data_IF_885570643188
#
_entry.id   IF_885570643188
#
_cell.length_a   1.000
_cell.length_b   1.000
_cell.length_c   1.000
_cell.angle_alpha   90.00
_cell.angle_beta   90.00
_cell.angle_gamma   90.00
#
_symmetry.space_group_name_H-M   'P 1'
#
loop_
_entity.id
_entity.type
_entity.pdbx_description
1 polymer ?
#
# COMPACT_ATOMS: atom_id res chain seq x y z
N UNK A 1 11.38 -40.48 -5.58
CA UNK A 1 12.41 -41.48 -5.20
C UNK A 1 13.63 -40.87 -4.95
N UNK A 2 14.73 -40.94 -3.88
CA UNK A 2 15.80 -40.36 -3.85
C UNK A 2 16.07 -38.71 -4.00
N UNK A 3 16.08 -38.01 -2.45
CA UNK A 3 17.14 -38.10 -2.01
C UNK A 3 18.38 -38.38 -1.59
N UNK A 4 19.18 -36.69 -0.82
CA UNK A 4 20.42 -36.80 -0.51
C UNK A 4 20.85 -35.49 0.09
N UNK A 5 20.54 -34.28 0.81
CA UNK A 5 20.94 -34.09 2.53
C UNK A 5 22.68 -33.92 2.09
N UNK A 6 22.87 -32.43 2.63
CA UNK A 6 24.26 -32.41 3.36
C UNK A 6 23.99 -31.44 4.60
N UNK A 7 24.02 -31.74 5.56
CA UNK A 7 23.62 -30.57 6.58
C UNK A 7 24.94 -29.97 7.21
N UNK A 8 24.98 -28.83 7.80
CA UNK A 8 25.55 -28.38 9.09
C UNK A 8 27.44 -28.37 9.17
N UNK A 9 27.19 -26.92 9.24
CA UNK A 9 27.97 -26.51 10.58
C UNK A 9 28.32 -25.05 10.55
N UNK A 10 27.57 -24.28 11.60
CA UNK A 10 28.68 -22.58 12.03
C UNK A 10 27.70 -22.67 13.26
N UNK A 11 28.37 -23.27 14.69
CA UNK A 11 27.96 -23.12 15.91
C UNK A 11 28.50 -22.44 16.30
N UNK A 12 28.79 -20.55 16.63
CA UNK A 12 29.89 -20.00 17.33
C UNK A 12 28.41 -18.57 18.08
N UNK A 13 28.70 -19.06 18.99
CA UNK A 13 27.60 -17.95 20.13
C UNK A 13 27.42 -16.26 19.92
N UNK A 14 27.84 -15.95 18.66
CA UNK A 14 28.17 -14.10 18.26
C UNK A 14 26.91 -14.24 17.08
N UNK A 15 26.17 -14.70 16.06
CA UNK A 15 25.44 -14.07 15.59
C UNK A 15 24.20 -13.64 15.76
N UNK A 16 23.97 -13.66 16.84
CA UNK A 16 21.93 -13.22 17.02
C UNK A 16 21.79 -12.05 17.51
N UNK A 17 22.56 -11.46 17.62
CA UNK A 17 22.87 -9.74 18.28
C UNK A 17 22.31 -8.91 16.92
N UNK A 18 23.05 -8.89 15.38
CA UNK A 18 23.19 -8.77 14.22
C UNK A 18 21.74 -8.68 13.52
N UNK A 19 21.13 -9.64 13.93
CA UNK A 19 19.74 -10.08 13.08
C UNK A 19 18.58 -9.29 13.54
N UNK A 20 19.08 -9.32 15.24
CA UNK A 20 17.54 -8.48 15.83
C UNK A 20 17.66 -6.77 15.74
N UNK A 21 18.70 -6.08 15.44
CA UNK A 21 18.60 -4.97 15.34
C UNK A 21 17.95 -4.62 13.52
N UNK A 22 18.34 -5.24 12.66
CA UNK A 22 17.73 -4.92 11.26
C UNK A 22 16.62 -4.78 11.22
N UNK A 23 16.01 -6.39 12.20
CA UNK A 23 13.99 -6.60 11.94
C UNK A 23 13.38 -5.00 12.91
N UNK A 24 14.42 -4.63 13.61
CA UNK A 24 13.62 -3.58 14.18
C UNK A 24 13.50 -2.41 13.61
N UNK A 25 15.08 -2.18 13.01
CA UNK A 25 14.71 -1.08 11.65
C UNK A 25 13.30 -0.85 10.49
N UNK A 26 13.23 -2.26 10.13
CA UNK A 26 12.33 -2.37 8.98
C UNK A 26 11.43 -1.94 9.28
N UNK A 27 10.87 -2.52 10.85
CA UNK A 27 9.69 -2.17 11.41
C UNK A 27 9.22 -0.27 11.18
N UNK A 28 10.25 0.30 11.98
CA UNK A 28 10.11 1.71 11.79
C UNK A 28 10.08 2.40 10.75
N UNK A 29 10.87 1.87 9.32
CA UNK A 29 10.74 2.59 8.46
C UNK A 29 9.33 2.13 8.20
N UNK A 30 8.87 1.17 8.06
CA UNK A 30 6.80 0.65 7.87
C UNK A 30 6.32 1.76 8.66
N UNK A 31 6.31 1.71 9.97
CA UNK A 31 5.52 2.55 10.37
C UNK A 31 5.48 3.77 10.25
N UNK A 32 6.38 3.98 9.62
CA UNK A 32 7.23 5.65 9.01
C UNK A 32 6.01 6.52 7.97
N UNK A 33 6.23 5.12 6.82
CA UNK A 33 5.66 4.74 5.68
C UNK A 33 4.23 4.71 5.82
N UNK A 34 3.71 4.52 6.76
CA UNK A 34 2.00 3.82 6.94
C UNK A 34 1.79 5.52 7.56
N UNK A 35 2.43 5.90 8.14
CA UNK A 35 1.99 7.18 8.88
C UNK A 35 2.01 8.28 7.93
N UNK A 36 2.80 8.46 6.74
CA UNK A 36 2.82 9.00 5.99
C UNK A 36 1.66 9.23 4.64
N UNK A 37 0.93 7.80 4.87
CA UNK A 37 -0.42 6.99 3.76
C UNK A 37 -1.53 7.93 4.34
N UNK A 38 -1.18 7.65 5.75
CA UNK A 38 -2.48 7.97 7.00
C UNK A 38 -2.81 9.47 6.83
N UNK A 39 -1.67 10.48 7.02
CA UNK A 39 -2.21 11.88 6.93
C UNK A 39 -2.06 12.57 5.63
N UNK A 40 -2.01 11.44 4.45
CA UNK A 40 -2.50 12.14 3.22
C UNK A 40 -4.01 12.17 3.47
N UNK A 41 -4.64 11.24 3.76
CA UNK A 41 -6.34 11.52 3.63
C UNK A 41 -6.55 12.18 4.88
N UNK A 42 -6.01 12.49 6.04
CA UNK A 42 -6.99 13.56 6.43
C UNK A 42 -7.15 15.10 6.95
N UNK A 43 -6.36 15.59 5.36
CA UNK A 43 -6.47 17.13 5.40
C UNK A 43 -7.42 17.21 4.28
N UNK A 44 -8.32 16.36 4.15
CA UNK A 44 -9.44 16.86 3.02
C UNK A 44 -10.51 17.16 3.39
N UNK A 45 -10.94 17.74 4.95
CA UNK A 45 -11.68 18.94 4.98
C UNK A 45 -11.05 20.18 6.33
N UNK A 46 -10.67 21.44 5.86
CA UNK A 46 -11.43 22.44 7.17
C UNK A 46 -9.99 23.41 6.13
N UNK A 47 -11.33 23.86 5.53
CA UNK A 47 -11.18 26.06 5.14
C UNK A 47 -11.52 26.13 6.63
N UNK A 48 -10.99 27.08 7.69
CA UNK A 48 -11.01 27.80 7.83
C UNK A 48 -10.35 28.62 8.74
N UNK A 49 -9.19 29.54 9.08
CA UNK A 49 -8.64 30.61 9.75
C UNK A 49 -9.60 31.95 9.92
N UNK A 50 -9.61 31.84 11.27
CA UNK A 50 -9.60 33.35 12.01
C UNK A 50 -9.54 33.11 13.43
N UNK A 51 -9.19 34.41 13.87
CA UNK A 51 -8.79 34.46 15.14
C UNK A 51 -9.56 34.19 16.01
N UNK A 52 -8.65 33.93 17.81
CA UNK A 52 -8.57 34.00 19.09
C UNK A 52 -9.82 33.98 20.12
N UNK A 53 -10.09 33.17 20.73
CA UNK A 53 -10.19 33.20 22.21
C UNK A 53 -10.96 32.32 23.29
N UNK A 54 -10.50 31.86 24.45
CA UNK A 54 -10.30 30.86 25.07
C UNK A 54 -11.93 30.65 26.05
N UNK A 55 -11.93 29.23 26.27
CA UNK A 55 -13.15 29.03 27.38
C UNK A 55 -14.24 28.62 27.23
N UNK A 56 -14.14 27.07 27.70
CA UNK A 56 -15.21 26.16 28.38
C UNK A 56 -16.50 25.68 27.52
N UNK A 57 -16.39 24.27 27.67
CA UNK A 57 -17.40 23.55 27.33
C UNK A 57 -18.68 23.69 28.34
N UNK A 58 -20.50 22.48 28.46
CA UNK A 58 -20.45 21.77 27.27
C UNK A 58 -22.10 22.41 27.32
N UNK A 59 -22.62 21.30 26.04
CA UNK A 59 -23.95 20.69 26.23
C UNK A 59 -24.83 21.00 25.24
N UNK A 60 -25.06 20.04 24.07
CA UNK A 60 -26.79 19.05 23.35
C UNK A 60 -27.21 20.03 22.09
N UNK A 61 -27.19 18.83 21.37
CA UNK A 61 -28.51 18.74 20.56
C UNK A 61 -28.80 19.93 19.62
N UNK A 62 -29.42 20.08 18.38
CA UNK A 62 -29.98 19.11 17.74
C UNK A 62 -29.96 19.40 16.15
N UNK A 63 -30.40 18.27 15.81
CA UNK A 63 -30.73 17.81 13.79
C UNK A 63 -31.29 19.04 13.25
N UNK A 64 -30.69 18.89 12.21
CA UNK A 64 -31.19 19.07 11.03
C UNK A 64 -30.51 18.41 9.80
N UNK A 65 -31.72 17.59 8.98
CA UNK A 65 -31.20 16.67 7.79
C UNK A 65 -31.10 16.93 6.38
N UNK A 66 -30.16 16.77 5.81
CA UNK A 66 -30.02 16.72 4.33
C UNK A 66 -29.50 15.41 3.32
N UNK A 67 -30.79 14.40 3.14
CA UNK A 67 -30.43 13.23 2.15
C UNK A 67 -29.22 13.43 1.16
N UNK A 68 -27.91 13.02 1.02
CA UNK A 68 -27.67 12.57 -0.23
C UNK A 68 -27.29 11.58 0.25
N UNK A 69 -28.11 9.98 -0.76
CA UNK A 69 -27.32 8.56 -1.32
C UNK A 69 -26.02 8.38 -1.60
N UNK A 70 -24.91 8.29 -0.99
CA UNK A 70 -24.15 7.17 -1.12
C UNK A 70 -23.79 6.06 -0.66
N UNK A 71 -24.68 4.90 -1.16
CA UNK A 71 -23.99 3.84 -1.01
C UNK A 71 -22.91 3.17 -1.44
N UNK A 72 -22.19 4.14 -0.56
CA UNK A 72 -20.64 3.12 -0.17
C UNK A 72 -20.64 1.63 -0.30
N UNK A 73 -20.64 0.44 -0.89
CA UNK A 73 -20.39 -0.39 -0.52
C UNK A 73 -19.25 -0.57 0.48
N UNK A 74 -20.07 -0.87 1.76
CA UNK A 74 -19.65 -1.39 2.80
C UNK A 74 -18.44 -2.56 2.67
N UNK A 75 -17.20 -2.67 2.39
CA UNK A 75 -16.69 -4.09 2.95
C UNK A 75 -17.24 -5.13 3.48
N UNK A 76 -18.01 -5.95 2.81
CA UNK A 76 -18.55 -7.19 3.87
C UNK A 76 -17.57 -8.01 4.21
N UNK A 77 -17.82 -7.50 5.95
CA UNK A 77 -17.06 -7.99 6.70
C UNK A 77 -18.12 -9.85 7.29
N UNK A 78 -16.97 -10.63 7.46
CA UNK A 78 -17.56 -11.81 7.32
C UNK A 78 -18.42 -12.11 8.67
N UNK A 79 -19.79 -12.75 8.18
CA UNK A 79 -21.14 -11.97 9.11
C UNK A 79 -21.57 -13.73 9.05
N UNK A 80 -21.82 -14.25 10.10
CA UNK A 80 -22.62 -15.46 10.70
C UNK A 80 -24.20 -15.24 10.79
N UNK A 81 -24.79 -15.30 9.48
CA UNK A 81 -26.32 -15.57 9.87
C UNK A 81 -26.97 -16.22 8.56
N UNK A 82 -27.59 -17.16 8.33
CA UNK A 82 -28.73 -17.62 7.57
C UNK A 82 -28.99 -17.12 6.22
N UNK A 83 -29.82 -15.98 7.07
CA UNK A 83 -30.54 -15.21 6.17
C UNK A 83 -29.75 -14.10 4.98
N UNK A 84 -28.58 -14.09 5.41
CA UNK A 84 -27.72 -13.55 4.44
C UNK A 84 -27.26 -14.26 3.31
N UNK A 85 -27.81 -15.55 3.23
CA UNK A 85 -27.42 -16.58 2.26
C UNK A 85 -28.50 -16.75 0.92
N UNK A 86 -29.30 -16.14 2.02
CA UNK A 86 -30.48 -16.02 0.98
C UNK A 86 -30.85 -14.79 0.02
N UNK A 87 -30.16 -13.55 0.55
CA UNK A 87 -29.56 -12.27 -0.36
C UNK A 87 -29.06 -12.57 -0.83
N UNK A 88 -27.74 -13.50 -0.73
CA UNK A 88 -26.51 -13.40 -1.77
C UNK A 88 -27.14 -14.32 -3.00
N UNK A 89 -27.41 -15.31 -3.35
CA UNK A 89 -28.78 -16.11 -4.00
C UNK A 89 -29.07 -15.02 -4.85
N UNK A 90 -30.06 -14.08 -4.12
CA UNK A 90 -30.47 -13.15 -5.13
C UNK A 90 -29.76 -12.00 -5.55
N UNK A 91 -29.07 -11.54 -4.68
CA UNK A 91 -27.86 -10.62 -5.77
C UNK A 91 -26.87 -11.60 -6.50
N UNK A 92 -26.51 -12.33 -6.20
CA UNK A 92 -26.15 -13.60 -7.64
C UNK A 92 -26.73 -13.68 -8.81
N UNK A 93 -28.26 -13.14 -8.04
CA UNK A 93 -29.32 -13.38 -9.32
C UNK A 93 -29.70 -12.27 -10.16
N UNK A 94 -29.37 -10.86 -9.43
CA UNK A 94 -29.63 -9.81 -10.12
C UNK A 94 -28.95 -9.07 -10.90
N UNK A 95 -27.55 -9.51 -10.20
CA UNK A 95 -26.27 -8.88 -10.53
C UNK A 95 -25.82 -8.69 -11.86
N UNK A 96 -25.06 -7.95 -12.71
CA UNK A 96 -24.82 -7.67 -14.11
C UNK A 96 -23.41 -8.53 -13.83
N UNK A 97 -22.88 -9.12 -15.30
CA UNK A 97 -21.68 -9.39 -15.03
C UNK A 97 -20.00 -8.71 -14.04
N UNK A 98 -20.20 -7.57 -14.76
CA UNK A 98 -19.48 -6.82 -14.06
C UNK A 98 -19.45 -7.13 -12.19
N UNK A 99 -20.32 -6.85 -11.86
CA UNK A 99 -20.79 -7.16 -10.31
C UNK A 99 -20.29 -8.31 -9.55
N UNK A 100 -19.99 -9.41 -10.59
CA UNK A 100 -21.10 -10.94 -10.15
C UNK A 100 -19.15 -11.73 -9.87
N UNK A 101 -17.90 -10.92 -9.49
CA UNK A 101 -17.18 -11.43 -9.58
C UNK A 101 -16.47 -11.57 -8.24
N UNK A 102 -17.08 -10.17 -7.39
CA UNK A 102 -17.30 -10.15 -5.93
C UNK A 102 -18.05 -10.75 -4.93
N UNK A 103 -19.31 -10.87 -5.61
CA UNK A 103 -20.63 -12.27 -5.05
C UNK A 103 -19.96 -13.52 -5.29
N UNK A 104 -19.77 -14.22 -6.04
CA UNK A 104 -19.01 -14.93 -6.79
C UNK A 104 -18.26 -15.78 -5.44
N UNK A 105 -16.82 -14.86 -5.57
CA UNK A 105 -16.31 -14.50 -4.19
C UNK A 105 -16.77 -14.69 -2.60
N UNK A 106 -17.54 -14.02 -2.52
CA UNK A 106 -18.15 -14.21 -0.92
C UNK A 106 -19.19 -15.09 -0.81
N UNK A 107 -19.50 -15.94 -1.93
CA UNK A 107 -20.39 -16.97 -2.07
C UNK A 107 -19.29 -18.25 -1.55
N UNK A 108 -18.44 -18.63 -2.42
CA UNK A 108 -17.25 -19.23 -2.15
C UNK A 108 -16.64 -19.34 -1.19
N UNK A 109 -16.51 -18.23 -0.13
CA UNK A 109 -15.81 -17.74 0.87
C UNK A 109 -16.69 -18.49 2.05
N UNK A 110 -18.20 -18.50 1.89
CA UNK A 110 -19.19 -18.25 2.92
C UNK A 110 -19.62 -20.00 2.81
N UNK A 111 -19.60 -20.69 1.66
CA UNK A 111 -19.74 -21.26 1.60
C UNK A 111 -19.32 -22.93 2.05
N UNK A 112 -17.72 -21.76 1.97
CA UNK A 112 -16.26 -23.15 2.67
C UNK A 112 -16.19 -22.95 3.77
N UNK A 113 -16.43 -21.83 4.68
CA UNK A 113 -16.95 -21.77 5.71
C UNK A 113 -17.72 -22.47 6.99
N UNK A 114 -18.85 -22.97 6.33
CA UNK A 114 -20.22 -23.37 6.51
C UNK A 114 -20.10 -25.29 6.41
N UNK A 115 -19.01 -25.36 5.14
CA UNK A 115 -19.19 -26.96 4.50
C UNK A 115 -20.49 -26.91 4.06
N UNK A 116 -21.10 -26.01 3.40
CA UNK A 116 -22.28 -26.28 3.01
C UNK A 116 -22.46 -26.14 1.33
N UNK A 117 -21.67 -25.86 1.16
CA UNK A 117 -21.28 -25.66 -0.67
C UNK A 117 -21.96 -26.53 -1.47
N UNK A 118 -22.38 -27.87 -1.62
CA UNK A 118 -23.16 -28.87 -2.66
C UNK A 118 -24.57 -27.94 -2.29
N UNK A 119 -25.26 -27.74 -0.90
CA UNK A 119 -26.21 -27.74 -0.87
C UNK A 119 -26.79 -26.64 -1.24
N UNK A 120 -26.07 -24.82 -1.12
CA UNK A 120 -26.02 -23.57 -1.51
C UNK A 120 -25.96 -23.78 -3.34
N UNK A 121 -25.36 -24.60 -4.00
CA UNK A 121 -24.85 -24.54 -4.87
C UNK A 121 -26.48 -25.67 -5.86
N UNK A 122 -27.14 -26.33 -5.51
CA UNK A 122 -28.18 -26.55 -5.68
C UNK A 122 -29.37 -25.69 -5.37
N UNK A 123 -29.47 -25.14 -4.74
CA UNK A 123 -30.65 -23.77 -4.00
C UNK A 123 -30.29 -22.76 -5.65
N UNK A 124 -28.96 -22.43 -6.06
CA UNK A 124 -28.74 -21.62 -6.97
C UNK A 124 -28.91 -21.77 -8.35
N UNK A 125 -28.99 -23.58 -8.68
CA UNK A 125 -29.10 -23.98 -9.79
C UNK A 125 -30.70 -23.84 -10.43
N UNK A 126 -31.21 -23.74 -8.87
CA UNK A 126 -32.94 -23.52 -9.60
C UNK A 126 -32.91 -21.49 -9.75
N UNK A 127 -32.59 -20.97 -9.03
CA UNK A 127 -32.75 -19.60 -9.46
C UNK A 127 -31.94 -18.90 -10.51
N UNK A 128 -30.63 -19.08 -10.75
CA UNK A 128 -30.09 -18.55 -12.16
C UNK A 128 -30.64 -19.46 -13.29
N UNK A 129 -30.00 -18.38 -14.34
CA UNK A 129 -29.87 -18.92 -16.10
C UNK A 129 -28.65 -19.81 -15.50
N UNK A 130 -28.26 -20.69 -16.56
CA UNK A 130 -27.44 -22.22 -16.80
C UNK A 130 -25.87 -21.51 -16.89
N UNK A 131 -25.84 -20.36 -18.00
CA UNK A 131 -24.64 -19.41 -17.87
C UNK A 131 -24.05 -19.43 -16.55
N UNK A 132 -24.91 -18.24 -15.69
CA UNK A 132 -24.49 -17.36 -14.37
C UNK A 132 -24.33 -18.68 -13.33
N UNK A 133 -25.25 -20.04 -13.11
CA UNK A 133 -24.75 -21.03 -12.59
C UNK A 133 -23.37 -22.02 -12.79
N UNK A 134 -23.37 -21.74 -13.93
CA UNK A 134 -22.08 -22.60 -14.65
C UNK A 134 -20.41 -21.95 -14.63
N UNK A 135 -21.06 -20.58 -14.51
CA UNK A 135 -19.83 -19.37 -14.50
C UNK A 135 -19.17 -19.57 -13.28
N UNK A 136 -20.56 -19.45 -11.59
CA UNK A 136 -20.71 -19.31 -10.10
C UNK A 136 -19.74 -21.05 -10.01
N UNK A 137 -20.56 -22.25 -10.42
CA UNK A 137 -19.72 -23.16 -9.81
C UNK A 137 -18.58 -24.01 -10.16
N UNK A 138 -18.06 -23.43 -11.37
CA UNK A 138 -16.74 -23.61 -12.25
C UNK A 138 -15.87 -22.93 -11.71
N UNK A 139 -15.65 -21.55 -10.71
CA UNK A 139 -15.17 -20.61 -10.47
C UNK A 139 -13.91 -20.75 -9.64
N UNK A 140 -14.07 -21.90 -8.67
CA UNK A 140 -13.07 -22.31 -7.94
C UNK A 140 -12.11 -23.27 -8.59
N UNK A 141 -12.53 -23.92 -9.64
CA UNK A 141 -11.48 -24.82 -10.45
C UNK A 141 -10.93 -23.67 -11.54
N UNK A 142 -11.51 -23.25 -12.37
CA UNK A 142 -10.74 -22.00 -12.66
C UNK A 142 -9.98 -20.71 -12.45
N UNK A 143 -10.37 -20.61 -11.20
CA UNK A 143 -9.09 -19.86 -10.14
C UNK A 143 -7.84 -20.49 -10.43
N UNK A 144 -7.77 -21.78 -9.55
CA UNK A 144 -7.25 -23.12 -9.69
C UNK A 144 -6.12 -22.93 -10.93
N UNK A 145 -6.60 -23.18 -12.01
CA UNK A 145 -6.92 -23.07 -13.44
C UNK A 145 -5.37 -21.51 -13.83
N UNK A 146 -6.32 -20.98 -13.40
CA UNK A 146 -5.49 -19.67 -13.53
C UNK A 146 -4.24 -19.19 -13.17
N UNK A 147 -4.30 -19.81 -11.91
CA UNK A 147 -2.94 -19.52 -10.70
C UNK A 147 -1.86 -20.80 -11.36
N UNK A 148 -2.38 -21.69 -11.73
CA UNK A 148 -1.48 -22.45 -12.55
C UNK A 148 -0.73 -21.82 -13.86
N UNK A 149 -1.42 -21.43 -14.73
CA UNK A 149 -1.08 -20.95 -15.93
C UNK A 149 -0.11 -19.56 -15.52
N UNK A 150 -0.41 -18.99 -14.88
CA UNK A 150 0.23 -18.08 -14.18
C UNK A 150 1.45 -17.63 -13.60
N UNK A 151 1.90 -19.02 -12.90
CA UNK A 151 2.63 -19.74 -12.10
C UNK A 151 3.73 -20.07 -13.02
N UNK A 152 3.52 -21.27 -14.42
CA UNK A 152 3.95 -21.46 -15.52
C UNK A 152 4.39 -20.79 -15.89
N UNK A 153 4.31 -19.31 -16.43
CA UNK A 153 4.08 -18.42 -17.79
C UNK A 153 5.09 -17.38 -17.48
N UNK A 154 5.79 -17.63 -18.27
CA UNK A 154 7.79 -16.60 -18.22
C UNK A 154 7.38 -15.15 -18.53
N UNK A 155 6.65 -14.32 -16.95
CA UNK A 155 7.40 -12.67 -17.71
C UNK A 155 8.60 -12.45 -17.40
N UNK A 156 9.43 -12.68 -17.88
CA UNK A 156 10.61 -11.78 -18.16
C UNK A 156 10.91 -10.98 -19.77
N UNK A 157 9.88 -10.24 -19.51
CA UNK A 157 9.32 -9.38 -20.91
C UNK A 157 8.99 -7.98 -20.69
N UNK A 158 8.73 -7.44 -21.36
CA UNK A 158 8.21 -5.87 -21.09
C UNK A 158 7.25 -5.97 -20.76
N UNK A 159 6.57 -4.59 -19.72
CA UNK A 159 5.19 -4.26 -19.30
C UNK A 159 4.03 -4.92 -19.96
N UNK A 160 4.61 -4.29 -21.16
CA UNK A 160 3.13 -4.49 -22.02
C UNK A 160 2.97 -6.09 -23.06
N UNK A 161 3.98 -6.74 -22.98
CA UNK A 161 3.89 -7.91 -23.21
C UNK A 161 3.38 -9.10 -22.09
N UNK A 162 3.81 -8.25 -20.86
CA UNK A 162 3.06 -8.93 -19.19
C UNK A 162 1.82 -8.58 -19.33
N UNK A 163 1.20 -7.67 -19.69
CA UNK A 163 -0.25 -7.29 -19.79
C UNK A 163 -0.99 -7.95 -20.74
N UNK A 164 -0.34 -8.20 -21.91
CA UNK A 164 -1.11 -8.74 -22.75
C UNK A 164 -1.08 -10.46 -22.51
N UNK A 165 -0.30 -11.20 -21.83
CA UNK A 165 -0.05 -12.55 -21.35
C UNK A 165 -0.79 -12.60 -20.31
N UNK A 166 -0.83 -12.00 -19.12
CA UNK A 166 -1.37 -12.36 -18.60
C UNK A 166 -3.38 -12.15 -19.08
N UNK A 167 -4.08 -11.06 -19.92
CA UNK A 167 -5.30 -10.86 -20.03
C UNK A 167 -5.08 -12.50 -21.19
N UNK A 168 -4.40 -12.31 -22.26
CA UNK A 168 -4.80 -13.95 -22.33
C UNK A 168 -4.84 -15.11 -21.39
N UNK A 169 -4.25 -15.31 -20.66
CA UNK A 169 -4.40 -16.35 -19.66
C UNK A 169 -6.06 -16.56 -18.59
N UNK A 170 -6.36 -15.16 -18.85
CA UNK A 170 -7.70 -14.41 -18.50
C UNK A 170 -8.51 -15.11 -19.65
N UNK A 171 -8.72 -14.34 -20.55
CA UNK A 171 -9.58 -15.62 -21.97
C UNK A 171 -9.50 -17.05 -22.16
N UNK A 172 -8.08 -17.33 -21.62
CA UNK A 172 -7.70 -19.01 -21.80
C UNK A 172 -8.98 -19.75 -21.16
N UNK A 173 -8.83 -19.04 -19.36
CA UNK A 173 -9.82 -20.09 -18.33
C UNK A 173 -11.02 -19.17 -18.41
N UNK A 174 -11.41 -18.37 -18.61
CA UNK A 174 -13.01 -17.88 -18.22
C UNK A 174 -13.55 -17.54 -20.11
N UNK A 175 -12.65 -17.74 -21.26
CA UNK A 175 -13.52 -17.27 -22.49
C UNK A 175 -14.13 -15.81 -22.60
N UNK A 176 -14.63 -15.48 -23.47
CA UNK A 176 -15.55 -14.55 -23.69
C UNK A 176 -15.45 -13.51 -22.58
N UNK A 177 -16.37 -13.99 -21.56
CA UNK A 177 -16.81 -13.41 -20.08
C UNK A 177 -15.81 -13.02 -19.47
N UNK A 178 -14.31 -13.45 -19.72
CA UNK A 178 -13.24 -12.98 -18.73
C UNK A 178 -13.11 -11.02 -18.80
N UNK A 179 -12.95 -10.47 -19.87
CA UNK A 179 -12.94 -9.11 -19.90
C UNK A 179 -14.13 -8.19 -19.31
N UNK A 180 -15.76 -9.25 -19.22
CA UNK A 180 -15.96 -8.22 -18.37
C UNK A 180 -16.31 -8.31 -16.71
N UNK A 181 -15.98 -9.88 -16.56
CA UNK A 181 -16.24 -10.21 -15.22
C UNK A 181 -14.98 -9.93 -14.62
N UNK A 182 -13.90 -9.30 -15.21
CA UNK A 182 -12.37 -9.12 -14.41
C UNK A 182 -12.00 -7.26 -15.15
N UNK A 183 -13.35 -7.15 -15.13
CA UNK A 183 -13.08 -5.78 -16.29
C UNK A 183 -12.07 -4.59 -15.08
N UNK A 184 -12.34 -4.77 -13.79
CA UNK A 184 -11.37 -3.87 -13.10
C UNK A 184 -9.97 -4.21 -13.49
N UNK A 185 -9.67 -5.58 -12.86
CA UNK A 185 -8.19 -5.97 -13.50
C UNK A 185 -7.83 -5.77 -14.71
N UNK A 186 -8.35 -5.85 -15.87
CA UNK A 186 -8.29 -5.93 -17.52
C UNK A 186 -7.98 -3.67 -17.17
N UNK A 187 -8.73 -3.23 -17.09
CA UNK A 187 -8.78 -1.76 -16.84
C UNK A 187 -7.13 -1.29 -16.07
N UNK A 188 -6.61 -1.77 -14.98
CA UNK A 188 -5.55 -2.18 -14.35
C UNK A 188 -4.15 -2.10 -15.70
N UNK A 189 -4.39 -3.20 -15.89
CA UNK A 189 -3.11 -3.56 -16.77
C UNK A 189 -3.20 -2.78 -17.97
N UNK A 190 -4.55 -2.30 -18.57
CA UNK A 190 -4.25 -1.55 -19.58
C UNK A 190 -3.99 0.08 -19.52
N UNK A 191 -4.01 0.69 -18.03
CA UNK A 191 -3.34 1.55 -17.39
C UNK A 191 -2.20 1.67 -17.65
N UNK A 192 -1.49 0.37 -16.59
CA UNK A 192 -0.07 -0.11 -16.78
C UNK A 192 1.10 0.10 -17.96
N UNK A 193 -0.15 -0.65 -19.41
CA UNK A 193 0.59 -1.00 -20.19
C UNK A 193 0.93 0.26 -20.87
N UNK A 194 -0.20 1.15 -21.17
CA UNK A 194 -0.80 2.27 -21.54
C UNK A 194 0.57 3.70 -20.74
N UNK A 195 1.14 3.27 -19.52
CA UNK A 195 1.77 4.15 -19.01
C UNK A 195 3.41 3.49 -19.18
N UNK A 196 3.47 2.58 -19.16
CA UNK A 196 4.60 1.49 -19.33
C UNK A 196 5.36 2.40 -21.25
N UNK A 197 4.47 2.31 -22.15
CA UNK A 197 4.65 2.83 -23.73
C UNK A 197 4.99 4.49 -23.32
N UNK A 198 4.21 5.07 -22.62
CA UNK A 198 4.68 6.60 -22.46
C UNK A 198 5.77 6.54 -21.96
N UNK A 199 6.36 5.90 -20.89
CA UNK A 199 7.65 5.46 -20.70
C UNK A 199 8.65 5.69 -21.46
N UNK A 200 8.59 4.51 -22.14
CA UNK A 200 9.11 3.93 -23.13
C UNK A 200 9.34 5.49 -24.22
N UNK A 201 8.68 6.13 -24.71
CA UNK A 201 8.62 7.31 -25.32
C UNK A 201 8.92 8.48 -24.44
N UNK A 202 9.35 8.87 -23.25
CA UNK A 202 9.72 9.46 -22.37
C UNK A 202 10.75 10.51 -22.48
N UNK A 203 12.09 9.04 -23.18
CA UNK A 203 13.31 9.37 -23.72
C UNK A 203 13.59 10.30 -24.88
N UNK A 204 12.56 10.41 -25.53
CA UNK A 204 12.44 11.13 -27.19
C UNK A 204 11.27 12.50 -26.72
N UNK A 205 10.81 12.76 -25.63
CA UNK A 205 9.84 13.72 -25.24
C UNK A 205 10.36 14.62 -24.14
N UNK A 206 9.81 15.72 -24.57
CA UNK A 206 9.71 16.99 -23.80
C UNK A 206 9.26 16.94 -22.33
N UNK A 207 9.58 17.17 -21.63
CA UNK A 207 9.27 17.38 -20.09
C UNK A 207 7.33 17.69 -20.24
N UNK A 208 7.07 18.70 -20.89
CA UNK A 208 5.58 19.40 -21.37
C UNK A 208 5.13 18.25 -22.67
N UNK A 209 5.70 18.10 -23.04
CA UNK A 209 4.83 16.94 -24.04
C UNK A 209 4.58 15.99 -23.48
N UNK A 210 5.29 15.21 -22.20
CA UNK A 210 5.09 14.23 -21.48
C UNK A 210 3.66 14.44 -20.91
N UNK A 211 3.75 15.78 -19.94
CA UNK A 211 3.09 16.07 -19.03
C UNK A 211 1.05 16.09 -20.12
N UNK A 212 1.94 16.53 -21.38
CA UNK A 212 0.07 16.95 -21.92
C UNK A 212 -0.15 15.63 -22.68
N UNK A 213 0.40 14.25 -22.90
CA UNK A 213 0.35 13.38 -23.16
C UNK A 213 -0.46 12.08 -22.10
N UNK A 214 0.43 12.61 -20.86
CA UNK A 214 -0.20 11.93 -19.18
C UNK A 214 -1.42 12.52 -19.53
N UNK A 215 -1.87 13.96 -19.10
CA UNK A 215 -3.54 14.47 -19.24
C UNK A 215 -4.47 13.89 -20.78
N UNK A 216 -4.05 13.92 -21.41
CA UNK A 216 -5.01 13.73 -22.55
C UNK A 216 -5.38 12.15 -22.58
N UNK A 217 -4.76 10.85 -21.70
CA UNK A 217 -4.89 9.74 -21.15
C UNK A 217 -5.73 9.75 -20.28
N UNK A 218 -5.26 10.63 -19.38
CA UNK A 218 -6.34 10.71 -18.33
C UNK A 218 -7.84 10.92 -18.79
N UNK A 219 -7.80 12.32 -19.89
CA UNK A 219 -8.92 12.63 -20.09
C UNK A 219 -9.95 11.56 -21.10
N UNK A 220 -9.09 10.62 -21.34
CA UNK A 220 -9.62 9.28 -22.33
C UNK A 220 -9.96 8.14 -21.35
N UNK A 221 -9.54 8.37 -20.32
CA UNK A 221 -10.51 7.44 -18.85
C UNK A 221 -9.33 5.85 -19.19
N UNK A 222 -7.97 6.11 -19.98
CA UNK A 222 -6.80 5.04 -19.76
C UNK A 222 -6.13 5.09 -18.69
N UNK A 223 -5.97 6.35 -17.87
CA UNK A 223 -5.49 6.47 -16.79
C UNK A 223 -6.11 7.14 -15.90
N UNK A 224 -5.84 6.77 -14.59
CA UNK A 224 -5.97 8.30 -13.73
C UNK A 224 -6.35 10.04 -14.01
N UNK A 225 -6.80 10.38 -14.03
CA UNK A 225 -7.18 11.89 -14.35
C UNK A 225 -7.21 12.60 -13.14
N UNK A 226 -7.08 12.37 -12.07
CA UNK A 226 -6.90 13.25 -10.87
C UNK A 226 -5.52 14.24 -10.96
N UNK A 227 -5.64 15.92 -10.39
CA UNK A 227 -4.60 15.82 -10.34
C UNK A 227 -3.34 15.45 -9.33
N UNK A 228 -3.74 14.40 -8.34
CA UNK A 228 -2.66 14.16 -7.30
C UNK A 228 -2.68 12.80 -8.01
N UNK A 229 -2.98 11.95 -8.68
CA UNK A 229 -2.41 10.92 -9.53
C UNK A 229 -1.79 11.12 -10.74
N UNK A 230 -1.67 12.10 -11.35
CA UNK A 230 -0.92 12.55 -12.72
C UNK A 230 -0.09 13.31 -12.09
N UNK A 231 -0.07 14.00 -10.61
CA UNK A 231 1.07 14.00 -10.34
C UNK A 231 2.38 12.96 -9.66
N UNK A 232 1.58 11.80 -9.17
CA UNK A 232 2.01 10.91 -8.17
C UNK A 232 3.11 10.18 -9.50
N UNK A 233 2.29 9.67 -10.99
CA UNK A 233 2.41 9.09 -12.20
C UNK A 233 3.74 10.28 -12.51
N UNK A 234 3.43 10.98 -12.85
CA UNK A 234 4.54 12.24 -13.41
C UNK A 234 6.05 11.97 -12.58
N UNK A 235 5.80 11.99 -11.35
CA UNK A 235 6.90 11.72 -10.66
C UNK A 235 7.67 10.66 -10.96
N UNK A 236 7.10 9.20 -10.96
CA UNK A 236 7.13 8.37 -10.98
C UNK A 236 7.99 8.02 -12.22
N UNK A 237 7.58 8.19 -13.34
CA UNK A 237 7.73 7.82 -14.61
C UNK A 237 9.17 9.17 -15.07
N UNK A 238 8.97 10.62 -15.14
CA UNK A 238 10.23 11.34 -15.18
C UNK A 238 11.10 11.43 -14.14
N UNK A 239 10.93 10.97 -12.68
CA UNK A 239 12.34 10.68 -11.45
C UNK A 239 12.51 9.32 -11.58
N UNK A 240 12.29 8.31 -12.57
CA UNK A 240 12.99 7.32 -11.79
C UNK A 240 14.63 7.11 -12.60
N UNK A 241 15.13 7.74 -13.24
CA UNK A 241 16.67 8.09 -13.20
C UNK A 241 17.41 8.98 -12.41
N UNK A 242 16.50 10.22 -11.58
CA UNK A 242 17.24 11.26 -11.00
C UNK A 242 17.65 11.14 -10.02
N UNK A 243 18.69 11.79 -10.12
CA UNK A 243 19.80 11.72 -8.73
C UNK A 243 18.58 12.52 -7.66
N UNK A 244 18.77 12.77 -6.05
CA UNK A 244 18.48 12.97 -5.15
C UNK A 244 17.72 14.57 -5.38
N UNK A 245 18.78 15.14 -5.69
CA UNK A 245 18.64 16.77 -6.01
C UNK A 245 17.67 17.19 -7.10
N UNK A 246 18.04 16.35 -8.68
CA UNK A 246 17.00 16.00 -9.78
C UNK A 246 15.99 16.29 -9.40
N UNK A 247 15.49 15.32 -8.87
CA UNK A 247 14.07 14.25 -8.38
C UNK A 247 13.65 15.28 -7.38
N UNK A 248 13.86 15.96 -6.27
CA UNK A 248 13.53 17.18 -5.77
C UNK A 248 13.30 18.24 -6.33
N UNK A 249 14.32 18.84 -7.06
CA UNK A 249 13.41 19.96 -8.63
C UNK A 249 11.81 19.52 -8.94
N UNK A 250 12.38 18.19 -9.72
CA UNK A 250 11.19 18.09 -10.72
C UNK A 250 9.93 17.66 -9.42
N UNK A 251 9.73 17.18 -8.06
CA UNK A 251 8.99 17.36 -7.63
C UNK A 251 8.19 18.64 -7.16
N UNK A 252 9.18 19.94 -7.32
CA UNK A 252 8.75 21.00 -7.16
C UNK A 252 7.87 21.49 -8.34
N UNK A 253 8.59 21.64 -9.31
CA UNK A 253 7.92 21.93 -10.57
C UNK A 253 6.65 21.41 -10.76
N UNK A 254 6.51 20.26 -10.53
CA UNK A 254 5.45 19.28 -10.80
C UNK A 254 4.57 19.28 -9.83
N UNK A 255 4.63 20.08 -8.58
CA UNK A 255 3.25 20.25 -7.89
C UNK A 255 3.39 21.90 -8.22
N UNK A 256 4.00 22.92 -8.98
CA UNK A 256 3.45 24.11 -8.86
C UNK A 256 2.73 23.89 -10.34
N UNK A 257 2.85 22.80 -10.88
CA UNK A 257 1.85 22.68 -12.08
C UNK A 257 0.75 21.96 -11.86
N UNK A 258 0.61 21.55 -10.80
CA UNK A 258 -0.89 20.25 -10.86
C UNK A 258 -1.60 21.07 -9.86
N UNK A 259 -0.94 21.74 -8.90
CA UNK A 259 -1.45 22.24 -7.12
C UNK A 259 -1.60 23.66 -7.30
N UNK A 260 -2.63 24.04 -6.69
CA UNK A 260 -2.71 25.37 -6.53
C UNK A 260 -1.59 25.87 -5.35
N UNK A 261 -0.93 27.12 -5.23
CA UNK A 261 0.24 28.03 -4.67
C UNK A 261 0.28 27.15 -3.19
N UNK A 262 -0.92 27.23 -2.55
CA UNK A 262 -0.95 26.54 -1.08
C UNK A 262 -0.51 25.25 -0.82
N UNK A 263 -1.27 24.11 -1.85
CA UNK A 263 -0.54 23.22 -2.21
C UNK A 263 1.16 22.77 -2.81
N UNK A 264 0.91 23.60 -3.27
CA UNK A 264 2.52 23.47 -3.67
C UNK A 264 3.66 24.12 -2.79
N UNK A 265 3.18 24.93 -2.09
CA UNK A 265 4.22 25.43 -1.07
C UNK A 265 3.91 24.07 0.38
N UNK A 266 3.08 23.90 0.18
CA UNK A 266 3.07 22.22 1.11
C UNK A 266 3.84 21.37 0.72
N UNK A 267 3.87 21.20 -0.33
CA UNK A 267 4.76 19.96 -0.98
C UNK A 267 6.38 20.30 -1.01
N UNK A 268 6.80 21.53 -1.25
CA UNK A 268 8.13 21.97 -0.97
C UNK A 268 8.67 22.16 0.87
N UNK A 269 7.67 22.59 1.62
CA UNK A 269 7.82 22.50 2.83
C UNK A 269 8.09 20.82 3.65
N UNK A 270 7.45 20.40 3.25
CA UNK A 270 7.35 18.75 3.18
C UNK A 270 8.65 17.99 3.02
N UNK A 271 9.27 18.48 1.68
CA UNK A 271 10.46 17.96 1.20
C UNK A 271 11.74 18.51 2.10
N UNK A 272 11.75 19.79 2.57
CA UNK A 272 12.56 20.76 3.32
C UNK A 272 12.30 19.46 5.26
N UNK A 273 11.67 19.26 5.57
CA UNK A 273 11.33 18.76 6.83
C UNK A 273 12.00 17.35 6.58
N UNK A 274 12.05 16.85 5.10
CA UNK A 274 12.44 15.13 4.99
C UNK A 274 13.58 15.70 5.30
N UNK A 275 14.50 16.41 4.26
CA UNK A 275 15.89 16.74 4.66
C UNK A 275 16.17 16.65 6.17
N UNK A 276 15.58 17.35 6.58
CA UNK A 276 15.86 18.18 7.99
C UNK A 276 15.74 16.46 9.04
N UNK A 277 14.70 16.22 8.93
CA UNK A 277 14.87 14.63 9.45
C UNK A 277 15.41 13.67 9.46
N UNK A 278 16.50 13.50 8.16
CA UNK A 278 17.48 12.95 7.34
C UNK A 278 19.01 13.13 8.00
N UNK A 279 18.96 14.38 8.08
CA UNK A 279 19.80 15.25 9.14
C UNK A 279 20.11 15.02 10.75
N UNK A 280 18.97 14.93 11.49
CA UNK A 280 18.81 14.68 12.63
C UNK A 280 19.18 13.32 12.77
N UNK A 281 18.46 12.13 11.90
CA UNK A 281 18.98 10.73 11.98
C UNK A 281 20.14 10.13 12.12
N UNK A 282 21.12 11.16 10.92
CA UNK A 282 22.37 10.80 10.82
C UNK A 282 23.00 11.66 11.88
N UNK A 283 22.58 12.49 12.43
CA UNK A 283 23.35 13.25 13.75
C UNK A 283 23.37 12.27 14.88
N UNK A 284 22.07 12.19 15.27
CA UNK A 284 21.27 10.81 16.24
C UNK A 284 22.38 9.79 16.17
N UNK A 285 22.62 8.75 14.82
CA UNK A 285 23.49 7.85 14.46
C UNK A 285 24.64 8.08 15.02
N UNK A 286 25.21 9.12 15.07
CA UNK A 286 26.69 9.45 15.46
C UNK A 286 26.94 9.63 16.67
N UNK A 287 25.97 10.54 17.38
CA UNK A 287 26.28 10.86 18.48
C UNK A 287 25.98 9.47 19.42
N UNK A 288 25.01 8.64 19.15
CA UNK A 288 24.71 6.94 19.89
C UNK A 288 26.14 6.50 19.37
N UNK A 289 26.87 6.40 18.55
CA UNK A 289 27.89 5.44 18.39
C UNK A 289 28.95 6.08 19.60
N UNK A 290 29.27 6.99 19.73
CA UNK A 290 29.82 7.59 20.67
C UNK A 290 29.88 7.44 21.92
N UNK A 291 28.11 7.68 22.18
CA UNK A 291 27.90 7.19 23.90
C UNK A 291 28.15 5.31 23.77
N UNK A 292 28.17 4.49 22.83
CA UNK A 292 28.53 3.15 22.93
C UNK A 292 29.82 3.34 23.00
N UNK A 293 30.80 3.77 22.51
CA UNK A 293 31.83 3.99 22.65
C UNK A 293 32.77 4.36 24.07
N UNK A 294 31.77 5.40 24.64
CA UNK A 294 32.40 5.72 25.75
C UNK A 294 31.40 4.28 27.15
N UNK A 295 30.23 4.00 26.95
CA UNK A 295 30.34 2.99 27.75
C UNK A 295 30.99 1.09 27.45
N UNK A 296 31.68 1.06 26.70
CA UNK A 296 32.26 0.33 26.10
C UNK A 296 33.86 0.77 27.21
N UNK A 297 33.94 1.79 27.28
CA UNK A 297 35.31 2.17 27.72
C UNK A 297 35.01 1.68 29.19
N UNK A 298 33.92 2.82 29.87
CA UNK A 298 33.72 2.73 31.14
C UNK A 298 33.04 1.30 31.55
N UNK A 299 32.56 0.34 30.72
CA UNK A 299 32.64 -1.46 30.85
C UNK A 299 34.15 -1.90 31.47
N UNK A 300 35.02 -1.57 30.82
CA UNK A 300 36.54 -2.24 30.37
C UNK A 300 37.10 -1.24 31.70
N UNK A 301 36.90 -0.35 32.10
CA UNK A 301 37.59 0.28 33.60
C UNK A 301 36.40 0.41 34.90
N UNK A 302 35.91 1.30 35.06
CA UNK A 302 35.05 1.69 36.16
C UNK A 302 34.40 0.31 36.50
N UNK A 303 33.36 -0.17 35.41
CA UNK A 303 31.99 -0.71 36.11
C UNK A 303 32.70 -2.44 35.27
N UNK A 304 34.24 -2.70 35.13
CA UNK A 304 34.47 -4.26 35.07
C UNK A 304 34.35 -5.07 36.34
N UNK A 305 33.93 -4.55 37.38
CA UNK A 305 33.35 -5.37 38.52
C UNK A 305 32.19 -5.92 37.61
N UNK A 306 30.85 -5.15 37.23
CA UNK A 306 29.60 -5.57 37.20
C UNK A 306 29.66 -6.71 36.16
N UNK A 307 28.18 -8.06 36.86
CA UNK A 307 27.64 -9.11 36.07
C UNK A 307 27.48 -8.29 34.80
N UNK A 308 27.62 -9.69 33.67
CA UNK A 308 26.83 -9.20 32.35
C UNK A 308 25.41 -8.84 32.55
N UNK A 309 24.48 -9.50 33.47
CA UNK A 309 23.34 -9.00 33.24
C UNK A 309 23.11 -7.29 34.44
N UNK A 310 23.85 -7.11 35.30
CA UNK A 310 24.52 -5.77 35.41
C UNK A 310 24.50 -5.21 34.69
N UNK A 311 25.61 -5.33 33.74
CA UNK A 311 26.32 -4.26 32.67
C UNK A 311 24.86 -4.59 31.27
N UNK A 312 24.23 -5.57 30.91
CA UNK A 312 23.35 -4.99 30.12
C UNK A 312 22.23 -4.32 30.25
N UNK A 313 21.62 -4.38 31.87
CA UNK A 313 20.78 -3.46 32.34
C UNK A 313 21.11 -2.13 32.36
N UNK A 314 22.40 -1.58 32.74
CA UNK A 314 22.97 -0.36 32.82
C UNK A 314 23.14 0.44 31.41
N UNK A 315 23.40 -0.74 30.77
CA UNK A 315 23.74 0.27 29.01
C UNK A 315 22.44 0.17 28.43
N UNK A 316 21.32 -0.77 28.80
CA UNK A 316 19.83 -0.36 28.17
C UNK A 316 19.50 1.29 28.66
N UNK A 317 19.75 1.29 29.79
CA UNK A 317 19.12 2.35 30.67
C UNK A 317 20.01 3.26 30.15
N UNK A 318 21.31 3.50 29.58
CA UNK A 318 22.21 4.77 29.28
C UNK A 318 21.48 4.91 27.97
N UNK A 319 21.71 3.78 27.39
CA UNK A 319 20.84 4.01 25.54
C UNK A 319 19.67 4.72 25.34
N UNK A 320 19.20 4.58 26.90
CA UNK A 320 17.32 4.94 26.87
C UNK A 320 17.29 6.31 26.95
N UNK A 321 18.02 6.92 28.12
CA UNK A 321 18.35 8.01 28.70
C UNK A 321 19.21 8.88 27.44
N UNK A 322 19.81 8.49 26.82
CA UNK A 322 20.28 9.30 26.07
C UNK A 322 19.26 9.46 24.65
N UNK A 323 18.84 8.35 24.28
CA UNK A 323 17.42 8.64 23.16
C UNK A 323 16.38 9.85 23.65
N UNK A 324 16.14 9.64 24.95
CA UNK A 324 15.11 10.56 25.10
C UNK A 324 15.47 11.77 25.43
N UNK A 325 16.97 11.88 26.14
CA UNK A 325 17.75 13.83 25.69
C UNK A 325 17.76 14.15 24.71
N UNK A 326 18.34 13.43 23.18
CA UNK A 326 18.68 13.64 21.94
C UNK A 326 17.52 14.10 21.31
N UNK A 327 16.30 13.39 21.04
CA UNK A 327 15.00 13.72 20.85
C UNK A 327 14.04 14.89 21.98
N UNK A 328 14.30 14.98 23.05
CA UNK A 328 13.99 15.82 23.50
C UNK A 328 14.40 17.00 23.31
N UNK A 329 15.20 17.47 23.55
CA UNK A 329 16.14 18.61 23.00
C UNK A 329 15.72 18.88 21.87
N UNK A 330 15.58 18.56 21.03
CA UNK A 330 14.82 18.29 19.68
C UNK A 330 13.71 19.89 19.89
N UNK A 331 12.67 18.88 21.01
CA UNK A 331 11.40 19.65 20.38
C UNK A 331 10.85 21.10 21.61
N UNK A 332 12.13 21.13 22.20
CA UNK A 332 11.85 22.45 22.89
C UNK A 332 12.00 23.23 22.50
N UNK A 333 10.76 24.64 22.67
CA UNK A 333 11.07 25.91 21.73
C UNK A 333 11.52 26.94 22.04
N UNK A 334 12.86 27.27 20.86
CA UNK A 334 13.73 28.36 21.05
C UNK A 334 12.78 29.73 20.81
#
# INVERSE_FOLDING_TARGET
MLIYHAHSLCLTRNCVAEVYVKKSLLCFIVAVLVIAFLVVFDYADSEFVEHVTNIQSPIKEQHEASHHNQDRFEQFEPIYDGERVGELVKYLADADIKELKPLIESFWQTCSLRSECDELLMELQNQLSFSKYRLIAEYPAKQREFNQLTESEDFNTSTVEKVERIKNIYMQVWGDIAAELFHEAFSFYDARATLAELTAMGNKLEQREFLAQLKALGQQGKVPSSKNEQYSIAIELLGANMNPSEFSNLKSQLAQHYFSPVKANAVLARQSQVVEQQKTVKSYQHALNEKKAALRTLRATELSHLSEQQWQSHYAAEVKAFRKMFFGELNAPR
#
